data_IF_609640965792
#
_entry.id   IF_609640965792
#
_cell.length_a   1.000
_cell.length_b   1.000
_cell.length_c   1.000
_cell.angle_alpha   90.00
_cell.angle_beta   90.00
_cell.angle_gamma   90.00
#
_symmetry.space_group_name_H-M   'P 1'
#
loop_
_entity.id
_entity.type
_entity.pdbx_description
1 polymer ?
#
# COMPACT_ATOMS: atom_id res chain seq x y z
N UNK A 1 -24.58 2.88 -41.39
CA UNK A 1 -23.45 3.31 -40.91
C UNK A 1 -23.43 3.68 -39.78
N UNK A 2 -24.52 2.43 -38.87
CA UNK A 2 -24.79 2.04 -37.49
C UNK A 2 -24.28 0.79 -36.95
N UNK A 3 -23.47 0.05 -38.04
CA UNK A 3 -23.30 -1.58 -37.01
C UNK A 3 -21.71 -1.42 -36.49
N UNK A 4 -20.58 -0.51 -36.86
CA UNK A 4 -19.33 -0.12 -36.73
C UNK A 4 -19.56 0.18 -35.03
N UNK A 5 -20.03 1.11 -34.71
CA UNK A 5 -20.01 1.87 -33.14
C UNK A 5 -20.32 0.85 -32.38
N UNK A 6 -20.68 0.05 -32.72
CA UNK A 6 -21.70 -1.38 -31.85
C UNK A 6 -20.48 -2.05 -31.34
N UNK A 7 -19.46 -2.35 -32.13
CA UNK A 7 -18.42 -3.76 -31.93
C UNK A 7 -17.28 -3.18 -31.06
N UNK A 8 -17.20 -2.20 -30.69
CA UNK A 8 -16.16 -1.41 -29.63
C UNK A 8 -16.41 -1.52 -28.12
N UNK A 9 -17.65 -1.64 -27.98
CA UNK A 9 -17.85 -1.70 -26.60
C UNK A 9 -18.40 -2.99 -26.20
N UNK A 10 -18.83 -3.92 -27.40
CA UNK A 10 -18.88 -5.43 -26.78
C UNK A 10 -18.08 -5.77 -26.94
N UNK A 11 -16.73 -5.76 -27.69
CA UNK A 11 -15.14 -6.46 -27.51
C UNK A 11 -14.81 -5.68 -26.13
N UNK A 12 -14.93 -4.57 -25.75
CA UNK A 12 -14.80 -3.99 -24.20
C UNK A 12 -15.39 -5.02 -23.44
N UNK A 13 -16.65 -5.27 -23.26
CA UNK A 13 -17.24 -5.88 -22.31
C UNK A 13 -16.74 -7.39 -22.01
N UNK A 14 -16.45 -8.01 -22.93
CA UNK A 14 -15.66 -9.32 -22.96
C UNK A 14 -14.29 -9.31 -22.19
N UNK A 15 -13.49 -8.52 -23.09
CA UNK A 15 -11.82 -8.44 -22.25
C UNK A 15 -12.12 -8.11 -21.12
N UNK A 16 -13.33 -7.47 -19.82
CA UNK A 16 -12.99 -7.01 -19.17
C UNK A 16 -13.75 -8.33 -18.20
N UNK A 17 -14.54 -8.84 -18.87
CA UNK A 17 -15.47 -10.34 -18.05
C UNK A 17 -14.12 -11.20 -17.49
N UNK A 18 -13.35 -11.23 -18.91
CA UNK A 18 -12.33 -11.90 -18.57
C UNK A 18 -11.66 -11.50 -17.63
N UNK A 19 -11.04 -10.20 -17.64
CA UNK A 19 -10.19 -10.09 -16.50
C UNK A 19 -10.38 -9.98 -15.21
N UNK A 20 -11.89 -9.76 -15.10
CA UNK A 20 -12.82 -9.97 -14.27
C UNK A 20 -12.48 -11.36 -13.24
N UNK A 21 -13.03 -12.40 -14.06
CA UNK A 21 -12.78 -13.62 -13.59
C UNK A 21 -12.06 -14.11 -13.35
N UNK A 22 -10.78 -13.90 -13.83
CA UNK A 22 -9.12 -14.07 -13.51
C UNK A 22 -8.86 -13.54 -12.26
N UNK A 23 -9.39 -12.57 -12.07
CA UNK A 23 -8.94 -11.49 -10.18
C UNK A 23 -10.49 -12.22 -9.52
N UNK A 24 -11.04 -12.93 -10.03
CA UNK A 24 -12.11 -13.51 -8.88
C UNK A 24 -10.90 -14.85 -8.70
N UNK A 25 -10.53 -15.86 -9.68
CA UNK A 25 -10.07 -16.93 -9.24
C UNK A 25 -8.79 -16.87 -8.58
N UNK A 26 -7.89 -15.71 -8.68
CA UNK A 26 -6.68 -15.81 -8.36
C UNK A 26 -7.11 -15.39 -6.66
N UNK A 27 -7.80 -14.45 -6.67
CA UNK A 27 -8.52 -13.81 -5.11
C UNK A 27 -9.46 -15.00 -3.98
N UNK A 28 -9.90 -15.87 -5.38
CA UNK A 28 -10.28 -17.42 -4.10
C UNK A 28 -8.77 -18.54 -4.15
N UNK A 29 -8.12 -18.64 -4.56
CA UNK A 29 -6.30 -19.23 -4.95
C UNK A 29 -5.95 -18.47 -3.65
N UNK A 30 -5.60 -17.22 -3.61
CA UNK A 30 -4.42 -16.51 -2.78
C UNK A 30 -5.74 -16.60 -1.24
N UNK A 31 -6.59 -16.09 -1.28
CA UNK A 31 -6.92 -16.26 -0.05
C UNK A 31 -7.13 -17.33 0.72
N UNK A 32 -6.84 -18.31 -0.18
CA UNK A 32 -7.26 -19.97 0.99
C UNK A 32 -5.94 -20.16 1.50
N UNK A 33 -4.98 -19.23 1.23
CA UNK A 33 -3.34 -19.19 1.35
C UNK A 33 -3.03 -18.63 2.70
N UNK A 34 -4.00 -17.70 2.53
CA UNK A 34 -4.27 -16.40 3.54
C UNK A 34 -4.59 -16.33 4.77
N UNK A 35 -4.21 -17.19 5.43
CA UNK A 35 -5.36 -17.44 6.69
C UNK A 35 -4.62 -16.41 8.39
N UNK A 36 -3.00 -16.33 7.75
CA UNK A 36 -2.38 -14.97 8.57
C UNK A 36 -3.06 -13.78 8.00
N UNK A 37 -3.85 -13.88 7.47
CA UNK A 37 -4.48 -12.44 7.18
C UNK A 37 -5.71 -11.67 8.36
N UNK A 38 -5.10 -10.81 8.95
CA UNK A 38 -5.96 -10.09 9.54
C UNK A 38 -7.02 -9.60 9.22
N UNK A 39 -8.57 -9.89 9.79
CA UNK A 39 -9.80 -9.50 9.29
C UNK A 39 -10.01 -8.01 8.79
N UNK A 40 -9.65 -7.45 9.72
CA UNK A 40 -9.13 -5.46 9.43
C UNK A 40 -8.53 -5.07 7.64
N UNK A 41 -7.66 -5.76 7.33
CA UNK A 41 -6.76 -5.75 6.42
C UNK A 41 -7.08 -7.12 4.95
N UNK A 42 -8.21 -7.98 5.07
CA UNK A 42 -8.40 -8.88 4.06
C UNK A 42 -9.23 -8.17 2.47
N UNK A 43 -9.85 -6.93 3.19
CA UNK A 43 -10.25 -5.97 2.04
C UNK A 43 -9.17 -5.61 1.15
N UNK A 44 -8.10 -4.98 2.00
CA UNK A 44 -6.73 -4.74 1.18
C UNK A 44 -6.15 -5.41 0.42
N UNK A 45 -6.08 -6.90 0.91
CA UNK A 45 -5.08 -8.07 0.73
C UNK A 45 -6.10 -8.56 -0.79
N UNK A 46 -7.02 -8.50 -0.33
CA UNK A 46 -8.31 -8.42 -1.94
C UNK A 46 -7.58 -8.03 -3.29
N UNK A 47 -7.55 -6.57 -2.78
CA UNK A 47 -7.19 -5.65 -3.73
C UNK A 47 -6.03 -5.58 -4.15
N UNK A 48 -4.96 -5.74 -3.57
CA UNK A 48 -3.57 -6.15 -3.63
C UNK A 48 -3.44 -7.60 -4.74
N UNK A 49 -4.05 -8.90 -4.59
CA UNK A 49 -4.28 -9.98 -5.81
C UNK A 49 -5.01 -9.23 -6.90
N UNK A 50 -6.23 -8.54 -6.63
CA UNK A 50 -6.68 -7.61 -7.98
C UNK A 50 -5.65 -7.27 -8.71
N UNK A 51 -4.82 -5.96 -8.10
CA UNK A 51 -4.09 -5.21 -8.97
C UNK A 51 -2.64 -6.07 -9.32
N UNK A 52 -2.54 -7.12 -9.08
CA UNK A 52 -1.48 -8.00 -9.09
C UNK A 52 -2.09 -8.94 -10.76
N UNK A 53 -3.24 -9.39 -10.68
CA UNK A 53 -3.77 -9.84 -11.32
C UNK A 53 -4.11 -9.11 -12.58
N UNK A 54 -4.37 -7.66 -12.59
CA UNK A 54 -4.30 -6.60 -13.43
C UNK A 54 -2.61 -6.41 -14.06
N UNK A 55 -1.97 -6.39 -13.57
CA UNK A 55 -0.90 -6.07 -13.98
C UNK A 55 -0.18 -7.64 -14.55
N UNK A 56 -1.06 -8.37 -14.40
CA UNK A 56 -0.36 -9.72 -15.28
C UNK A 56 -0.20 -9.45 -17.00
N UNK A 57 -1.08 -8.59 -17.34
CA UNK A 57 -2.12 -8.23 -19.01
C UNK A 57 -1.09 -7.31 -19.61
N UNK A 58 -0.62 -6.76 -20.48
CA UNK A 58 -0.48 -5.62 -21.36
C UNK A 58 -2.42 -5.17 -21.24
N UNK A 59 -2.72 -4.09 -21.25
CA UNK A 59 -3.70 -3.34 -20.98
C UNK A 59 -3.73 -1.87 -21.72
N UNK A 60 -2.68 -1.55 -22.60
CA UNK A 60 -2.65 -0.70 -22.90
C UNK A 60 -3.60 -0.23 -23.92
N UNK A 61 -3.83 -1.01 -24.79
CA UNK A 61 -4.80 -1.29 -26.25
C UNK A 61 -6.45 -0.39 -25.14
N UNK A 62 -6.53 -1.42 -24.61
CA UNK A 62 -7.90 -1.33 -24.12
C UNK A 62 -7.69 0.27 -22.79
N UNK A 63 -6.61 0.67 -22.48
CA UNK A 63 -6.87 1.60 -21.63
C UNK A 63 -7.38 2.92 -22.77
N UNK A 64 -6.61 2.80 -23.82
CA UNK A 64 -6.37 3.29 -25.16
C UNK A 64 -7.94 3.83 -25.77
N UNK A 65 -8.58 2.33 -25.51
CA UNK A 65 -10.02 2.42 -26.19
C UNK A 65 -11.64 2.56 -25.90
N UNK A 66 -10.64 2.44 -24.14
CA UNK A 66 -11.79 2.95 -23.23
C UNK A 66 -12.16 4.18 -23.06
N UNK A 67 -10.61 5.26 -23.12
CA UNK A 67 -10.51 6.56 -23.05
C UNK A 67 -10.94 7.36 -24.59
N UNK A 68 -11.01 6.54 -25.79
CA UNK A 68 -12.01 6.89 -26.65
C UNK A 68 -13.68 7.06 -26.48
N UNK A 69 -13.90 5.86 -25.52
CA UNK A 69 -15.67 6.22 -24.93
C UNK A 69 -15.86 6.93 -23.86
N UNK A 70 -14.59 7.97 -23.36
CA UNK A 70 -15.00 8.82 -22.54
C UNK A 70 -15.08 8.18 -21.13
N UNK A 71 -14.47 7.00 -21.02
CA UNK A 71 -14.83 5.74 -20.06
C UNK A 71 -13.17 6.19 -18.90
N UNK A 72 -13.28 5.59 -17.91
CA UNK A 72 -12.05 5.03 -16.79
C UNK A 72 -11.54 4.62 -17.78
N UNK A 73 -9.87 4.82 -18.04
CA UNK A 73 -9.04 3.82 -18.79
C UNK A 73 -8.28 2.47 -17.74
N UNK A 74 -8.61 2.65 -16.67
CA UNK A 74 -8.45 1.87 -15.12
C UNK A 74 -6.83 1.82 -14.99
N UNK A 75 -6.33 3.44 -14.90
CA UNK A 75 -4.98 3.75 -15.20
C UNK A 75 -4.91 4.25 -13.73
N UNK A 76 -5.45 4.53 -12.66
CA UNK A 76 -5.71 4.74 -11.28
C UNK A 76 -6.91 4.76 -10.54
N UNK A 77 -6.97 2.96 -10.74
CA UNK A 77 -7.50 2.22 -9.91
C UNK A 77 -6.98 1.45 -8.77
N UNK A 78 -5.49 1.75 -8.05
CA UNK A 78 -5.10 0.82 -7.52
C UNK A 78 -5.50 0.74 -5.76
N UNK A 79 -6.53 1.63 -5.52
CA UNK A 79 -6.68 1.52 -4.26
C UNK A 79 -8.40 0.49 -4.20
N UNK A 80 -9.30 0.37 -5.21
CA UNK A 80 -10.45 -0.80 -5.93
C UNK A 80 -10.42 -0.60 -7.03
N UNK A 81 -9.42 -1.69 -7.34
CA UNK A 81 -9.12 -2.36 -8.80
C UNK A 81 -10.48 -2.99 -9.45
N UNK A 82 -11.07 -4.08 -8.75
CA UNK A 82 -12.37 -4.70 -8.60
C UNK A 82 -13.82 -3.63 -9.21
N UNK A 83 -13.53 -2.73 -7.96
CA UNK A 83 -15.02 -1.78 -8.12
C UNK A 83 -14.38 -0.69 -9.50
N UNK A 84 -13.30 -0.38 -9.39
CA UNK A 84 -13.05 0.49 -10.90
C UNK A 84 -13.64 -0.29 -12.26
N UNK A 85 -13.49 -1.64 -12.38
CA UNK A 85 -13.03 -2.30 -13.25
C UNK A 85 -14.64 -2.48 -13.44
N UNK A 86 -15.62 -3.17 -12.46
CA UNK A 86 -17.14 -3.26 -12.37
C UNK A 86 -17.77 -2.19 -12.48
N UNK A 87 -17.09 -0.92 -12.26
CA UNK A 87 -18.05 0.77 -12.81
C UNK A 87 -18.34 0.83 -14.05
N UNK A 88 -16.96 0.52 -14.81
CA UNK A 88 -16.81 0.57 -16.40
C UNK A 88 -17.33 -0.16 -16.95
N UNK A 89 -17.40 -1.82 -16.31
CA UNK A 89 -17.98 -2.85 -17.36
C UNK A 89 -19.91 -2.42 -16.97
N UNK A 90 -20.68 -1.72 -16.15
CA UNK A 90 -22.21 -1.67 -15.97
C UNK A 90 -22.38 -0.27 -17.05
N UNK A 91 -21.14 0.62 -16.50
CA UNK A 91 -21.58 1.69 -17.90
C UNK A 91 -21.53 1.17 -19.31
N UNK A 92 -20.36 0.11 -19.77
CA UNK A 92 -20.18 -0.40 -20.60
C UNK A 92 -21.60 -1.04 -21.58
N UNK A 93 -22.18 -1.67 -20.18
CA UNK A 93 -23.10 -2.64 -20.52
C UNK A 93 -24.66 -1.50 -20.97
N UNK A 94 -24.66 -0.72 -20.05
CA UNK A 94 -25.62 0.44 -20.09
C UNK A 94 -25.54 1.01 -21.51
N UNK A 95 -24.40 1.04 -22.02
CA UNK A 95 -24.30 1.98 -22.99
C UNK A 95 -24.45 1.10 -24.24
N UNK A 96 -24.82 -0.15 -24.33
CA UNK A 96 -25.18 -1.29 -25.48
C UNK A 96 -26.30 -1.42 -25.91
N UNK A 97 -26.91 -1.63 -24.27
CA UNK A 97 -28.13 -2.13 -23.91
C UNK A 97 -29.06 -1.23 -22.76
N UNK A 98 -29.56 0.15 -23.22
CA UNK A 98 -29.76 0.95 -22.78
C UNK A 98 -31.31 0.56 -22.03
N UNK A 99 -31.94 -0.74 -22.43
CA UNK A 99 -33.33 -0.71 -22.05
C UNK A 99 -33.36 -1.60 -21.17
N UNK A 100 -32.29 -1.90 -21.17
CA UNK A 100 -31.78 -3.73 -20.17
C UNK A 100 -31.64 -3.10 -18.22
N UNK A 101 -32.24 -4.24 -17.66
CA UNK A 101 -31.53 -3.60 -15.91
C UNK A 101 -30.11 -3.40 -15.92
N UNK A 102 -29.90 -2.78 -15.10
CA UNK A 102 -28.49 -2.71 -14.75
C UNK A 102 -27.63 -3.94 -14.35
N UNK A 103 -26.57 -4.24 -15.03
CA UNK A 103 -25.69 -5.28 -14.67
C UNK A 103 -25.72 -5.46 -12.77
N UNK A 104 -26.00 -6.73 -12.42
CA UNK A 104 -26.05 -6.90 -11.38
C UNK A 104 -24.57 -7.52 -10.75
N UNK A 105 -24.02 -6.95 -10.24
CA UNK A 105 -22.28 -7.05 -9.83
C UNK A 105 -22.56 -7.38 -8.43
N UNK A 106 -22.07 -8.38 -7.62
CA UNK A 106 -22.02 -8.46 -6.18
C UNK A 106 -20.98 -7.20 -5.46
N UNK A 107 -20.76 -6.50 -4.71
CA UNK A 107 -19.98 -5.37 -3.89
C UNK A 107 -18.82 -5.69 -3.88
N UNK A 108 -17.95 -5.28 -4.54
CA UNK A 108 -16.55 -5.42 -4.50
C UNK A 108 -15.46 -4.64 -3.39
N UNK A 109 -15.15 -5.17 -2.66
CA UNK A 109 -14.62 -4.38 -1.46
C UNK A 109 -13.16 -4.17 -1.90
N UNK A 110 -12.19 -3.26 -1.55
CA UNK A 110 -12.73 -2.18 -1.51
C UNK A 110 -13.77 -1.52 -2.16
N UNK A 111 -14.51 -0.92 -2.24
CA UNK A 111 -15.33 -0.25 -3.13
C UNK A 111 -14.47 1.31 -3.67
N UNK A 112 -14.80 1.71 -4.40
CA UNK A 112 -14.44 3.34 -5.30
C UNK A 112 -14.71 4.22 -4.35
N UNK A 113 -13.78 5.14 -3.44
CA UNK A 113 -13.45 5.73 -1.97
C UNK A 113 -13.55 5.24 -1.18
N UNK A 114 -13.62 4.06 -0.84
CA UNK A 114 -13.32 2.88 0.48
C UNK A 114 -11.67 2.81 0.59
N UNK A 115 -11.01 2.98 -0.34
CA UNK A 115 -9.71 2.70 -0.25
C UNK A 115 -8.52 3.68 0.19
N UNK A 116 -9.29 5.00 0.01
CA UNK A 116 -8.98 6.11 0.41
C UNK A 116 -8.81 6.22 1.85
N UNK A 117 -10.34 5.81 2.16
CA UNK A 117 -10.56 5.90 3.96
C UNK A 117 -9.60 5.09 4.65
N UNK A 118 -9.45 3.63 3.74
CA UNK A 118 -8.62 2.93 4.48
C UNK A 118 -7.16 3.16 4.37
N UNK A 119 -6.62 3.92 3.56
CA UNK A 119 -5.29 4.45 3.15
C UNK A 119 -5.06 5.13 4.44
N UNK A 120 -5.91 6.46 4.97
CA UNK A 120 -5.83 7.09 5.80
C UNK A 120 -5.46 6.40 6.87
N UNK A 121 -6.59 5.26 7.29
CA UNK A 121 -6.88 5.16 8.66
C UNK A 121 -5.58 4.12 8.89
N UNK A 122 -5.21 3.25 8.19
CA UNK A 122 -3.85 2.76 8.42
C UNK A 122 -2.61 3.68 8.39
N UNK A 123 -2.50 4.53 7.85
CA UNK A 123 -1.45 5.51 7.94
C UNK A 123 -1.58 6.13 9.43
N UNK A 124 -2.71 6.38 9.81
CA UNK A 124 -2.90 6.77 11.15
C UNK A 124 -2.88 5.85 12.36
N UNK A 125 -2.94 4.68 12.20
CA UNK A 125 -2.49 3.85 12.80
C UNK A 125 -1.04 3.29 12.76
N UNK A 126 -0.03 3.31 11.79
CA UNK A 126 0.94 3.50 11.63
C UNK A 126 1.71 4.61 12.04
N UNK A 127 1.50 6.05 11.46
CA UNK A 127 1.86 6.82 11.66
C UNK A 127 1.95 8.19 12.34
N UNK A 128 0.78 7.37 13.15
CA UNK A 128 -0.08 8.26 14.08
C UNK A 128 -0.93 9.48 13.25
N UNK A 129 -1.86 10.35 14.27
CA UNK A 129 -2.97 11.12 13.45
C UNK A 129 -1.68 12.46 12.21
N UNK A 130 -2.39 12.92 11.32
CA UNK A 130 -2.09 13.82 10.81
C UNK A 130 -1.38 15.01 11.77
N UNK A 131 -0.29 15.79 11.55
CA UNK A 131 -0.19 17.23 11.92
C UNK A 131 -1.13 18.14 11.86
N UNK A 132 -1.56 19.09 12.50
CA UNK A 132 -2.64 20.62 12.42
C UNK A 132 -1.98 21.02 11.42
N UNK A 133 -2.90 21.23 10.50
CA UNK A 133 -2.33 22.20 9.09
C UNK A 133 -1.91 21.74 7.71
N UNK A 134 -1.72 20.12 7.97
CA UNK A 134 -0.94 19.20 6.66
C UNK A 134 -1.51 17.89 6.80
N UNK A 135 -2.18 17.60 5.84
CA UNK A 135 -2.34 15.90 5.49
C UNK A 135 -0.73 15.11 5.31
N UNK A 136 0.16 15.78 5.02
CA UNK A 136 1.19 15.17 4.61
C UNK A 136 2.01 14.78 6.41
N UNK A 137 2.59 13.52 6.32
CA UNK A 137 3.99 13.33 7.99
C UNK A 137 5.18 13.42 6.66
N UNK A 138 6.18 14.22 7.59
CA UNK A 138 7.38 14.62 7.07
C UNK A 138 8.49 13.09 7.57
N UNK A 139 8.74 12.94 6.82
CA UNK A 139 10.06 11.91 7.38
C UNK A 139 11.57 11.77 7.57
N UNK A 140 12.26 12.00 7.95
CA UNK A 140 13.51 12.00 8.06
C UNK A 140 14.20 11.21 8.07
N UNK A 141 15.14 10.74 7.14
CA UNK A 141 16.17 9.84 7.45
C UNK A 141 17.48 10.52 8.55
N UNK A 142 17.90 9.96 9.11
CA UNK A 142 18.56 9.96 10.46
C UNK A 142 20.34 10.35 9.44
N UNK A 143 21.18 11.08 9.69
CA UNK A 143 22.32 10.93 9.50
C UNK A 143 22.78 10.20 10.64
N UNK A 144 24.26 9.72 10.11
CA UNK A 144 25.09 9.05 11.37
C UNK A 144 25.34 9.49 12.59
N UNK A 145 25.13 10.97 12.47
CA UNK A 145 25.35 12.24 13.33
C UNK A 145 24.85 11.78 14.62
N UNK A 146 23.50 11.47 14.40
CA UNK A 146 22.34 11.67 15.16
C UNK A 146 22.40 10.79 16.06
N UNK A 147 23.29 10.02 15.92
CA UNK A 147 23.64 9.14 17.35
C UNK A 147 24.30 9.75 18.50
N UNK A 148 25.02 10.79 17.85
CA UNK A 148 25.54 11.50 18.86
C UNK A 148 25.54 12.57 19.50
N UNK A 149 24.65 13.68 18.37
CA UNK A 149 23.99 14.73 18.14
C UNK A 149 22.66 14.99 18.21
N UNK A 150 22.48 14.93 19.69
CA UNK A 150 21.17 15.04 20.51
C UNK A 150 20.67 16.71 19.67
N UNK A 151 20.81 17.54 20.09
CA UNK A 151 20.59 18.52 19.36
C UNK A 151 19.87 18.95 18.08
N UNK A 152 20.66 18.08 17.31
CA UNK A 152 20.44 17.81 15.58
C UNK A 152 19.00 17.07 15.72
N UNK A 153 18.76 16.22 16.71
CA UNK A 153 17.55 15.57 16.68
C UNK A 153 16.63 16.45 17.07
N UNK A 154 16.54 17.00 18.27
CA UNK A 154 15.47 17.85 19.03
C UNK A 154 15.38 19.02 17.50
N UNK A 155 16.12 19.49 17.09
CA UNK A 155 15.67 20.73 16.11
C UNK A 155 14.62 19.90 14.93
N UNK A 156 15.13 18.88 14.52
CA UNK A 156 13.98 18.36 13.12
C UNK A 156 13.11 17.96 13.94
N UNK A 157 12.61 17.78 15.66
CA UNK A 157 11.47 17.27 16.00
C UNK A 157 10.44 18.64 15.75
N UNK A 158 11.81 19.58 16.69
CA UNK A 158 11.20 20.75 16.55
C UNK A 158 10.58 21.67 15.46
N UNK A 159 11.32 21.05 14.08
CA UNK A 159 10.64 21.95 12.94
C UNK A 159 9.89 20.87 12.72
N UNK A 160 9.49 19.99 13.16
CA UNK A 160 7.82 19.25 12.87
C UNK A 160 7.89 17.93 11.75
N UNK A 161 9.19 17.44 12.46
CA UNK A 161 9.84 15.94 11.55
C UNK A 161 8.40 15.07 12.51
N UNK A 162 7.48 14.20 11.81
CA UNK A 162 6.72 13.15 12.38
C UNK A 162 7.34 11.95 12.35
N UNK A 163 8.20 11.36 11.59
CA UNK A 163 8.52 10.45 11.36
C UNK A 163 9.85 10.58 11.47
N UNK A 164 10.86 9.24 12.11
CA UNK A 164 12.20 9.24 12.18
C UNK A 164 12.82 7.88 11.48
N UNK A 165 13.00 8.19 10.18
CA UNK A 165 13.59 6.65 9.73
C UNK A 165 15.04 6.65 9.71
N UNK A 166 15.52 4.76 10.45
CA UNK A 166 17.18 4.35 9.91
C UNK A 166 17.16 3.64 8.76
N UNK A 167 18.32 4.19 8.27
CA UNK A 167 18.67 3.21 7.51
C UNK A 167 19.52 2.07 7.71
N UNK A 168 18.85 0.85 7.57
CA UNK A 168 19.70 -0.07 8.23
C UNK A 168 20.90 -0.80 7.45
N UNK A 169 21.01 -0.12 5.95
CA UNK A 169 22.26 -0.63 4.95
C UNK A 169 23.45 0.38 6.08
N UNK A 170 23.58 1.25 6.66
CA UNK A 170 24.39 1.90 6.77
C UNK A 170 24.24 1.83 8.48
N UNK A 171 25.81 1.67 9.28
CA UNK A 171 25.63 1.85 10.91
C UNK A 171 25.90 0.79 11.00
N UNK A 172 25.53 0.11 12.76
CA UNK A 172 25.36 -0.26 13.20
C UNK A 172 24.41 -0.58 13.87
N UNK A 173 23.59 -1.42 15.08
CA UNK A 173 22.81 -1.61 16.05
C UNK A 173 23.15 -0.73 17.00
N UNK A 174 24.21 -0.13 17.41
CA UNK A 174 24.65 0.67 18.57
C UNK A 174 24.25 2.38 18.23
N UNK A 175 24.85 2.41 16.72
CA UNK A 175 24.34 3.82 16.20
C UNK A 175 22.88 3.95 16.15
N UNK A 176 22.18 2.71 16.05
CA UNK A 176 20.51 3.26 15.65
C UNK A 176 19.77 3.05 16.75
N UNK A 177 20.61 2.17 18.18
CA UNK A 177 19.98 2.94 19.04
C UNK A 177 20.47 3.92 19.91
N UNK A 178 21.54 4.60 19.64
CA UNK A 178 21.49 6.06 19.89
C UNK A 178 20.84 7.15 19.40
N UNK A 179 20.58 6.74 17.88
CA UNK A 179 19.42 7.96 17.29
C UNK A 179 18.19 7.49 17.95
N UNK A 180 17.62 6.30 18.74
CA UNK A 180 16.26 6.22 19.26
C UNK A 180 16.64 6.73 20.58
N UNK A 181 17.69 6.68 21.63
CA UNK A 181 17.34 7.77 22.09
C UNK A 181 17.41 8.69 22.33
N UNK A 182 18.28 9.56 21.58
CA UNK A 182 18.24 11.08 21.24
C UNK A 182 16.57 11.56 20.78
N UNK A 183 16.41 10.22 19.79
CA UNK A 183 14.75 11.28 19.32
C UNK A 183 13.39 10.61 20.86
N UNK A 184 13.85 9.81 21.60
CA UNK A 184 12.45 9.80 22.51
C UNK A 184 13.04 10.53 23.71
N UNK A 185 14.79 11.13 24.11
CA UNK A 185 14.87 11.98 24.90
C UNK A 185 14.46 13.74 24.33
N UNK A 186 14.25 13.87 23.10
CA UNK A 186 13.63 15.06 22.39
C UNK A 186 12.41 14.79 22.24
N UNK A 187 11.50 13.87 22.19
CA UNK A 187 9.73 13.84 22.46
C UNK A 187 9.83 13.87 23.35
N UNK A 188 10.28 13.52 24.75
CA UNK A 188 9.93 13.73 26.02
C UNK A 188 8.87 13.13 26.49
N UNK A 189 7.81 14.31 26.94
CA UNK A 189 6.03 14.03 26.84
C UNK A 189 5.57 14.19 26.38
N UNK A 190 5.64 14.83 25.27
CA UNK A 190 4.86 14.74 23.71
C UNK A 190 4.74 13.15 23.14
N UNK A 191 3.31 13.03 22.12
CA UNK A 191 2.81 12.38 21.72
C UNK A 191 4.10 11.41 20.71
N UNK A 192 4.66 10.09 20.89
CA UNK A 192 5.38 9.11 20.90
C UNK A 192 5.51 9.37 19.13
N UNK A 193 6.50 10.04 18.64
CA UNK A 193 6.91 9.83 17.45
C UNK A 193 7.31 8.53 16.61
N UNK A 194 7.06 7.74 15.34
CA UNK A 194 7.35 6.67 15.22
C UNK A 194 8.19 6.94 14.51
N UNK A 195 9.38 5.68 15.11
CA UNK A 195 10.64 5.55 14.73
C UNK A 195 10.16 4.15 13.07
N UNK A 196 10.71 4.09 12.22
CA UNK A 196 10.52 3.03 10.98
C UNK A 196 11.88 3.27 11.08
N UNK A 197 12.41 1.42 11.09
CA UNK A 197 13.48 0.99 10.52
C UNK A 197 13.32 0.55 9.10
N UNK A 198 14.28 1.28 8.36
CA UNK A 198 14.32 0.81 6.76
C UNK A 198 14.95 -0.86 6.73
N UNK A 199 14.70 -1.60 5.23
CA UNK A 199 15.58 -3.09 5.25
C UNK A 199 16.55 -2.59 4.85
N UNK A 200 17.67 -3.85 5.13
CA UNK A 200 19.12 -3.34 4.67
C UNK A 200 18.69 -3.87 3.30
N UNK A 201 18.88 -2.85 2.38
CA UNK A 201 19.92 -3.34 1.04
C UNK A 201 21.00 -3.73 1.27
N UNK A 202 21.39 -5.33 0.59
CA UNK A 202 23.14 -5.41 0.63
C UNK A 202 23.04 -4.65 -0.83
N UNK A 203 24.43 -3.42 -0.53
CA UNK A 203 25.21 -3.22 -1.36
C UNK A 203 25.72 -4.35 -2.57
N UNK A 204 25.76 -4.46 -3.53
CA UNK A 204 26.25 -5.18 -4.44
C UNK A 204 27.51 -4.42 -4.89
N UNK A 205 28.60 -4.92 -3.72
CA UNK A 205 30.08 -4.98 -3.87
C UNK A 205 30.89 -5.94 -2.89
N UNK A 206 31.16 -6.64 -3.31
CA UNK A 206 32.31 -7.32 -2.67
C UNK A 206 31.83 -8.87 -2.57
N UNK A 207 32.00 -9.81 -3.19
CA UNK A 207 31.49 -11.16 -2.81
C UNK A 207 31.87 -12.05 -1.69
N UNK A 208 31.66 -12.97 -0.62
CA UNK A 208 31.72 -13.19 0.52
C UNK A 208 31.23 -12.62 1.70
N UNK A 209 30.06 -12.33 1.86
CA UNK A 209 29.32 -13.16 2.86
C UNK A 209 28.07 -13.87 3.33
N UNK A 210 28.35 -15.22 3.45
CA UNK A 210 26.68 -15.31 3.00
C UNK A 210 25.25 -15.36 4.44
N UNK A 211 24.38 -14.21 4.08
CA UNK A 211 23.11 -14.26 4.82
C UNK A 211 23.22 -14.36 6.32
N UNK A 212 23.82 -13.53 7.20
CA UNK A 212 23.19 -12.89 8.05
C UNK A 212 22.11 -12.06 8.31
N UNK A 213 20.79 -12.69 8.96
CA UNK A 213 19.08 -11.83 8.67
C UNK A 213 19.91 -11.24 9.75
N UNK A 214 19.87 -9.86 9.01
CA UNK A 214 19.85 -8.68 10.65
C UNK A 214 18.48 -8.58 11.64
N UNK A 215 18.92 -9.23 12.89
CA UNK A 215 17.92 -9.72 13.59
C UNK A 215 18.15 -8.04 14.86
N UNK A 216 17.50 -7.38 14.05
CA UNK A 216 17.08 -6.25 15.11
C UNK A 216 16.24 -6.36 16.18
N UNK A 217 16.59 -6.78 17.71
CA UNK A 217 15.70 -6.62 18.66
C UNK A 217 15.50 -5.16 18.84
N UNK A 218 14.58 -4.83 18.39
CA UNK A 218 13.71 -3.82 18.64
C UNK A 218 12.63 -3.67 19.44
N UNK A 219 13.22 -4.04 20.93
CA UNK A 219 11.97 -3.37 21.85
C UNK A 219 10.97 -2.52 21.90
N UNK A 220 10.36 -1.55 20.58
CA UNK A 220 9.61 -0.69 21.08
C UNK A 220 8.30 -1.14 21.07
N UNK A 221 7.89 -0.18 21.36
CA UNK A 221 6.66 -0.15 21.94
C UNK A 221 5.00 -0.25 20.81
N UNK A 222 6.04 0.12 19.53
CA UNK A 222 5.18 -0.27 18.78
C UNK A 222 5.14 -1.75 18.22
N UNK A 223 6.17 -2.57 18.52
CA UNK A 223 6.35 -3.80 18.17
C UNK A 223 5.31 -4.59 19.16
N UNK A 224 5.23 -4.53 20.41
CA UNK A 224 4.27 -4.64 21.76
C UNK A 224 2.93 -4.89 21.00
N UNK A 225 2.74 -3.04 20.82
CA UNK A 225 1.45 -3.11 20.12
C UNK A 225 1.07 -3.93 18.76
N UNK A 226 1.92 -4.02 17.27
CA UNK A 226 2.47 -4.72 16.70
C UNK A 226 1.84 -6.58 17.16
N UNK A 227 3.07 -6.95 17.73
CA UNK A 227 2.73 -8.33 18.17
C UNK A 227 1.19 -8.93 19.24
N UNK A 228 0.90 -7.85 19.68
CA UNK A 228 -0.52 -7.27 20.27
C UNK A 228 -1.64 -7.62 19.36
N UNK A 229 -1.79 -6.81 17.90
CA UNK A 229 -2.86 -6.94 17.29
C UNK A 229 -2.31 -7.81 15.91
N UNK A 230 -1.15 -8.85 15.72
CA UNK A 230 -1.27 -9.50 14.69
C UNK A 230 -0.03 -10.18 15.42
N UNK A 231 -1.03 -11.18 16.66
CA UNK A 231 -0.13 -12.66 16.92
C UNK A 231 0.00 -13.41 15.54
N UNK A 232 1.25 -13.58 15.44
CA UNK A 232 1.79 -14.82 14.83
C UNK A 232 2.12 -13.83 13.49
N UNK A 233 2.37 -12.24 13.21
CA UNK A 233 2.77 -12.13 12.25
C UNK A 233 4.27 -11.74 12.53
N UNK A 234 5.71 -12.84 11.44
CA UNK A 234 6.77 -12.46 11.80
C UNK A 234 6.89 -11.51 10.58
N UNK A 235 7.79 -10.47 11.26
CA UNK A 235 8.07 -9.34 10.48
C UNK A 235 9.78 -10.27 9.74
N UNK A 236 9.33 -10.38 8.37
CA UNK A 236 10.67 -11.77 7.70
C UNK A 236 10.65 -10.04 6.66
N UNK A 237 11.81 -9.69 7.09
CA UNK A 237 12.67 -8.44 6.12
C UNK A 237 13.20 -9.38 5.28
N UNK A 238 12.89 -10.05 4.08
CA UNK A 238 13.46 -9.95 2.51
C UNK A 238 14.10 -8.43 2.39
#
# INVERSE_FOLDING_TARGET
>A
MQNGNKLLPQKLIQQLKLLRSEMLQLEASGMADSGSVHSEHRASAANLIHYLALRRHDIRQLQTELATLGLSSLGRNEQHVMGGLDAVLRMLTQLVAPAEAPLDLPDSAPAIGEGATLLEKNSEILLGPPPPGRNVRIMVTMPSEATTDYDLVRDLVLQGMDCMRINCAHDGPEAWSGMVRNLRRAVGNRPPLQDLHGPCRPQASHRTDRGRACRAEVSSPARRLWSRRFPGAHLAYA
#
